data_IF_268436174293
#
_entry.id   IF_268436174293
#
_cell.length_a   1.000
_cell.length_b   1.000
_cell.length_c   1.000
_cell.angle_alpha   90.00
_cell.angle_beta   90.00
_cell.angle_gamma   90.00
#
_symmetry.space_group_name_H-M   'P 1'
#
loop_
_entity.id
_entity.type
_entity.pdbx_description
1 polymer ?
#
# COMPACT_ATOMS: atom_id res chain seq x y z
N UNK A 1 20.88 34.12 -2.74
CA UNK A 1 20.99 32.45 -3.81
C UNK A 1 20.04 32.96 -4.74
N UNK A 2 20.74 32.42 -6.41
CA UNK A 2 20.09 32.44 -7.38
C UNK A 2 19.31 31.13 -6.95
N UNK A 3 17.41 31.28 -7.49
CA UNK A 3 16.85 30.47 -7.33
C UNK A 3 16.99 29.22 -8.66
N UNK A 4 16.61 28.20 -7.97
CA UNK A 4 17.04 26.95 -9.24
C UNK A 4 16.12 27.14 -10.68
N UNK A 5 16.95 26.99 -11.49
CA UNK A 5 16.19 27.12 -12.89
C UNK A 5 14.64 26.57 -12.96
N UNK A 6 14.47 25.41 -12.32
CA UNK A 6 12.66 24.95 -12.50
C UNK A 6 12.01 25.81 -11.73
N UNK A 7 12.62 26.51 -10.92
CA UNK A 7 11.41 27.24 -10.24
C UNK A 7 11.15 28.80 -11.55
N UNK A 8 12.09 28.85 -12.22
CA UNK A 8 11.55 29.99 -13.52
C UNK A 8 11.23 29.43 -14.46
N UNK A 9 11.20 28.20 -14.69
CA UNK A 9 10.50 27.04 -15.44
C UNK A 9 9.14 27.06 -15.69
N UNK A 10 8.71 27.38 -14.49
CA UNK A 10 7.34 27.24 -13.73
C UNK A 10 6.51 28.31 -13.61
N UNK A 11 6.84 29.06 -13.29
CA UNK A 11 6.67 30.75 -13.20
C UNK A 11 6.09 31.14 -14.31
N UNK A 12 6.74 30.61 -15.38
CA UNK A 12 6.26 31.06 -16.70
C UNK A 12 4.96 30.05 -17.34
N UNK A 13 4.92 29.21 -16.86
CA UNK A 13 3.63 28.57 -17.20
C UNK A 13 2.27 28.95 -16.23
N UNK A 14 2.54 29.36 -15.41
CA UNK A 14 1.36 29.90 -14.45
C UNK A 14 1.08 31.29 -14.07
N UNK A 15 1.79 31.77 -15.24
CA UNK A 15 1.57 33.39 -14.98
C UNK A 15 1.72 34.50 -13.66
N UNK A 16 2.50 33.76 -12.91
CA UNK A 16 3.32 34.34 -11.97
C UNK A 16 4.60 34.90 -12.16
N UNK A 17 4.46 36.69 -11.50
CA UNK A 17 5.20 37.26 -11.06
C UNK A 17 5.97 37.17 -10.12
N UNK A 18 7.50 36.83 -10.11
CA UNK A 18 8.45 36.08 -9.22
C UNK A 18 8.54 37.34 -8.19
N UNK A 19 7.71 38.50 -7.93
CA UNK A 19 8.35 39.90 -6.96
C UNK A 19 8.27 39.78 -5.58
N UNK A 20 6.86 38.55 -5.39
CA UNK A 20 6.31 39.07 -3.95
C UNK A 20 6.23 37.45 -3.60
N UNK A 21 6.21 36.40 -3.64
CA UNK A 21 6.43 34.87 -3.07
C UNK A 21 7.34 34.28 -1.93
N UNK A 22 6.45 34.58 -1.18
CA UNK A 22 7.51 34.21 0.13
C UNK A 22 7.60 32.74 0.09
N UNK A 23 8.67 32.09 0.68
CA UNK A 23 9.42 31.31 1.10
C UNK A 23 8.70 29.70 1.72
N UNK A 24 7.56 30.31 1.95
CA UNK A 24 6.15 29.12 2.59
C UNK A 24 5.21 29.04 1.32
N UNK A 25 5.03 29.95 0.75
CA UNK A 25 3.83 30.07 -0.30
C UNK A 25 4.24 28.76 -1.43
N UNK A 26 5.86 29.08 -1.81
CA UNK A 26 6.76 28.46 -2.93
C UNK A 26 6.88 26.95 -2.01
N UNK A 27 7.05 26.73 -1.07
CA UNK A 27 6.92 25.09 -0.36
C UNK A 27 5.46 24.60 -0.79
N UNK A 28 4.64 25.32 0.24
CA UNK A 28 2.84 25.12 -0.18
C UNK A 28 2.61 24.28 -1.82
N UNK A 29 3.17 25.09 -2.65
CA UNK A 29 2.57 25.20 -4.18
C UNK A 29 3.47 23.76 -4.18
N UNK A 30 5.12 23.72 -4.02
CA UNK A 30 5.57 22.36 -4.15
C UNK A 30 4.95 21.86 -3.76
N UNK A 31 4.61 21.43 -2.66
CA UNK A 31 4.06 20.33 -2.20
C UNK A 31 2.77 20.10 -2.93
N UNK A 32 2.01 20.69 -2.81
CA UNK A 32 0.63 20.74 -3.84
C UNK A 32 0.59 19.99 -5.16
N UNK A 33 2.07 20.42 -6.15
CA UNK A 33 2.64 20.08 -7.36
C UNK A 33 2.80 18.45 -7.02
N UNK A 34 3.70 17.87 -6.15
CA UNK A 34 4.04 16.40 -5.96
C UNK A 34 3.08 16.06 -5.38
N UNK A 35 1.97 16.27 -4.56
CA UNK A 35 1.24 15.48 -4.10
C UNK A 35 0.16 15.23 -5.37
N UNK A 36 -0.36 16.17 -5.98
CA UNK A 36 -1.14 16.08 -7.29
C UNK A 36 -0.43 15.40 -8.22
N UNK A 37 1.31 15.18 -8.35
CA UNK A 37 1.72 14.31 -9.72
C UNK A 37 1.67 13.14 -8.64
N UNK A 38 1.72 12.76 -7.65
CA UNK A 38 2.40 11.11 -6.96
C UNK A 38 0.68 10.94 -7.16
N UNK A 39 -0.93 11.87 -6.89
CA UNK A 39 -1.95 11.10 -6.40
C UNK A 39 -2.17 10.28 -8.22
N UNK A 40 -1.60 10.70 -9.26
CA UNK A 40 -1.98 10.18 -10.69
C UNK A 40 -0.56 9.80 -11.29
N UNK A 41 0.48 9.18 -10.23
CA UNK A 41 1.58 8.29 -11.14
C UNK A 41 1.53 7.11 -11.22
N UNK A 42 0.23 6.40 -10.58
CA UNK A 42 -0.22 4.82 -11.13
C UNK A 42 -1.67 4.66 -11.25
N UNK A 43 -2.11 3.60 -11.86
CA UNK A 43 -3.40 3.20 -12.27
C UNK A 43 -3.90 2.92 -10.32
N UNK A 44 -5.39 3.63 -10.62
CA UNK A 44 -6.19 3.29 -9.67
C UNK A 44 -7.33 2.11 -10.06
N UNK A 45 -7.77 2.03 -8.87
CA UNK A 45 -9.17 0.91 -9.20
C UNK A 45 -8.59 -0.24 -10.14
N UNK A 46 -7.34 -1.03 -9.72
CA UNK A 46 -7.16 -2.61 -10.23
C UNK A 46 -5.96 -3.16 -8.93
N UNK A 47 -6.44 -4.45 -9.54
CA UNK A 47 -5.57 -5.14 -8.79
C UNK A 47 -4.21 -5.53 -9.55
N UNK A 48 -3.45 -5.72 -8.15
CA UNK A 48 -1.77 -5.45 -8.19
C UNK A 48 -1.31 -6.84 -7.55
N UNK A 49 -0.10 -7.79 -8.25
CA UNK A 49 0.46 -8.38 -7.51
C UNK A 49 1.41 -8.20 -6.34
N UNK A 50 0.45 -8.66 -5.23
CA UNK A 50 1.37 -8.30 -3.73
C UNK A 50 2.19 -9.46 -3.53
N UNK A 51 2.00 -10.57 -3.80
CA UNK A 51 2.89 -11.54 -3.47
C UNK A 51 2.81 -13.13 -4.28
N UNK A 52 4.03 -14.02 -3.94
CA UNK A 52 3.59 -15.20 -4.33
C UNK A 52 2.90 -15.75 -3.17
N UNK A 53 1.85 -16.91 -3.71
CA UNK A 53 0.79 -17.68 -2.18
C UNK A 53 1.77 -18.18 -1.23
N UNK A 54 2.84 -18.72 -1.93
CA UNK A 54 3.70 -19.42 -0.86
C UNK A 54 4.25 -18.46 0.37
N UNK A 55 4.63 -16.98 -0.23
CA UNK A 55 5.25 -16.38 0.77
C UNK A 55 4.61 -15.65 1.93
N UNK A 56 3.30 -15.81 1.92
CA UNK A 56 2.24 -15.38 2.64
C UNK A 56 2.05 -16.39 3.80
N UNK A 57 2.46 -16.74 4.85
CA UNK A 57 2.57 -17.15 6.35
C UNK A 57 1.22 -16.79 7.14
N UNK A 58 1.68 -16.97 8.59
CA UNK A 58 1.06 -16.55 9.59
C UNK A 58 1.68 -15.45 9.78
N UNK A 59 3.03 -15.18 9.42
CA UNK A 59 3.70 -13.58 9.86
C UNK A 59 3.75 -12.61 9.12
N UNK A 60 4.08 -11.73 9.67
CA UNK A 60 3.70 -10.18 9.06
C UNK A 60 4.61 -10.25 7.72
N UNK A 61 4.02 -9.91 6.69
CA UNK A 61 5.17 -9.66 5.64
C UNK A 61 4.67 -8.33 4.91
N UNK A 62 5.19 -7.11 4.76
CA UNK A 62 5.26 -6.20 4.20
C UNK A 62 5.60 -6.19 3.17
N UNK A 63 4.83 -4.66 2.42
CA UNK A 63 5.21 -4.20 0.70
C UNK A 63 4.69 -3.12 1.05
N UNK A 64 5.17 -2.48 -0.19
CA UNK A 64 4.96 -1.05 -0.31
C UNK A 64 4.65 -1.54 -1.74
N UNK A 65 3.31 -1.07 -2.13
CA UNK A 65 2.25 -0.82 -3.02
C UNK A 65 2.05 0.67 -3.30
N UNK A 66 2.29 0.53 -4.76
CA UNK A 66 1.97 2.53 -4.94
C UNK A 66 1.80 3.59 -4.17
N UNK A 67 3.67 3.68 -3.39
CA UNK A 67 4.31 4.67 -2.48
C UNK A 67 3.03 3.86 -1.33
N UNK A 68 2.40 3.12 -0.90
CA UNK A 68 1.61 2.86 0.09
C UNK A 68 1.89 1.47 0.99
N UNK A 69 2.33 1.58 2.28
CA UNK A 69 3.20 0.46 2.87
C UNK A 69 2.01 -0.17 3.86
N UNK A 70 2.14 -1.60 3.08
CA UNK A 70 0.82 -2.70 3.49
C UNK A 70 1.48 -4.30 4.52
N UNK A 71 0.71 -4.14 5.00
CA UNK A 71 0.95 -5.92 5.72
C UNK A 71 -0.13 -6.76 5.20
N UNK A 72 0.71 -7.96 4.82
CA UNK A 72 -0.09 -8.84 4.23
C UNK A 72 0.63 -10.35 5.15
N UNK A 73 -0.82 -10.74 5.78
CA UNK A 73 -0.38 -12.14 6.84
C UNK A 73 -1.85 -13.36 6.40
N UNK A 74 -1.15 -14.80 6.70
CA UNK A 74 -2.32 -15.62 6.58
C UNK A 74 -3.37 -15.41 7.97
N UNK A 75 -4.53 -15.41 8.23
CA UNK A 75 -5.58 -15.54 9.23
C UNK A 75 -5.54 -17.03 10.03
N UNK A 76 -5.97 -17.44 10.98
CA UNK A 76 -6.44 -18.78 11.47
C UNK A 76 -7.61 -19.65 10.37
N UNK A 77 -8.24 -19.26 9.87
CA UNK A 77 -8.95 -19.76 8.48
C UNK A 77 -7.96 -20.25 7.13
N UNK A 78 -6.90 -19.98 7.36
CA UNK A 78 -6.03 -19.96 6.45
C UNK A 78 -6.60 -18.56 5.26
N UNK A 79 -7.04 -17.56 5.65
CA UNK A 79 -6.96 -16.90 4.24
C UNK A 79 -6.33 -15.60 4.55
N UNK A 80 -5.99 -15.04 3.62
CA UNK A 80 -5.17 -13.46 2.95
C UNK A 80 -5.66 -12.56 3.92
N UNK A 81 -5.12 -11.53 4.34
CA UNK A 81 -5.49 -10.55 4.95
C UNK A 81 -4.48 -9.43 4.69
N UNK A 82 -4.78 -7.79 4.08
CA UNK A 82 -4.09 -6.94 3.79
C UNK A 82 -4.62 -5.40 4.74
N UNK A 83 -3.34 -4.90 5.28
CA UNK A 83 -4.11 -3.62 6.50
C UNK A 83 -2.78 -2.86 5.74
N UNK A 84 -3.28 -1.61 6.13
CA UNK A 84 -2.25 -0.40 6.00
C UNK A 84 -1.32 -0.88 6.88
N UNK A 85 0.49 -0.33 6.52
CA UNK A 85 1.16 -0.46 7.55
C UNK A 85 1.34 0.46 8.48
N UNK A 86 0.54 0.45 9.12
CA UNK A 86 0.34 2.13 10.33
C UNK A 86 -0.59 1.75 10.97
N UNK A 87 -0.21 1.94 12.55
CA UNK A 87 -0.67 1.66 13.88
C UNK A 87 -1.77 3.31 13.80
N UNK A 88 -2.74 3.48 13.85
CA UNK A 88 -3.52 4.27 14.36
C UNK A 88 -3.08 5.31 15.23
N UNK A 89 -2.60 4.50 16.45
CA UNK A 89 -2.24 5.05 17.97
C UNK A 89 -1.15 6.00 17.60
N UNK A 90 0.02 5.50 17.35
CA UNK A 90 1.53 6.26 16.80
C UNK A 90 2.13 6.67 15.84
N UNK A 91 1.28 5.93 14.81
CA UNK A 91 1.55 6.07 12.97
C UNK A 91 2.75 4.67 13.02
N UNK A 92 3.22 4.35 14.31
CA UNK A 92 4.27 2.97 13.92
C UNK A 92 3.51 1.53 12.87
N UNK A 93 4.76 1.73 12.26
CA UNK A 93 4.77 0.19 11.40
C UNK A 93 4.26 -1.05 12.02
N UNK A 94 2.78 -1.39 11.33
CA UNK A 94 2.52 -2.51 12.31
C UNK A 94 3.71 -4.16 11.87
N UNK A 95 3.92 -3.87 10.90
CA UNK A 95 5.23 -5.17 10.19
C UNK A 95 5.90 -5.28 11.23
N UNK A 96 6.12 -4.16 12.20
CA UNK A 96 7.12 -4.20 13.10
C UNK A 96 7.41 -4.94 14.59
N UNK A 97 5.67 -4.96 14.44
CA UNK A 97 4.96 -6.31 15.54
C UNK A 97 4.83 -7.57 14.93
N UNK A 98 3.59 -8.32 15.37
CA UNK A 98 3.88 -9.97 15.46
C UNK A 98 1.94 -10.16 14.85
N UNK A 99 1.79 -11.37 14.19
CA UNK A 99 0.59 -12.39 14.78
C UNK A 99 0.55 -12.86 15.81
N UNK A 100 -0.82 -12.62 16.83
CA UNK A 100 -1.09 -13.85 17.88
C UNK A 100 -2.84 -13.44 17.56
N UNK A 101 -2.79 -15.22 17.54
CA UNK A 101 -4.08 -15.77 18.00
C UNK A 101 -4.65 -15.45 16.18
N UNK A 102 -4.36 -14.97 15.13
CA UNK A 102 -4.80 -14.30 13.83
C UNK A 102 -4.81 -12.83 13.87
N UNK A 103 -4.44 -12.35 15.01
CA UNK A 103 -4.58 -10.90 14.73
C UNK A 103 -3.48 -10.44 14.62
N UNK A 104 -2.92 -9.53 14.36
CA UNK A 104 -1.95 -8.30 14.15
C UNK A 104 -1.86 -7.43 15.49
N UNK A 105 -0.64 -7.93 16.27
CA UNK A 105 -0.67 -6.80 17.68
C UNK A 105 0.78 -5.97 17.39
N UNK A 106 0.45 -4.92 17.50
CA UNK A 106 1.12 -3.73 16.86
C UNK A 106 2.20 -3.80 18.08
N UNK A 107 3.89 -4.02 17.53
CA UNK A 107 4.93 -3.83 18.14
C UNK A 107 5.54 -2.94 19.55
N UNK A 108 4.46 -1.83 19.34
CA UNK A 108 4.75 -0.60 20.59
C UNK A 108 4.20 -0.76 21.62
N UNK A 109 2.89 -0.59 21.44
CA UNK A 109 1.89 -0.80 22.77
C UNK A 109 0.97 -2.21 22.58
N UNK A 110 1.27 -3.35 21.98
CA UNK A 110 0.61 -4.10 22.13
C UNK A 110 -0.99 -3.67 21.31
N UNK A 111 -1.54 -3.37 20.43
CA UNK A 111 -2.91 -3.04 20.53
C UNK A 111 -2.98 -4.21 19.28
N UNK A 112 -4.48 -4.72 19.27
CA UNK A 112 -4.28 -5.79 18.53
C UNK A 112 -5.66 -5.41 16.84
N UNK A 113 -5.00 -5.97 16.07
CA UNK A 113 -6.25 -5.52 14.98
C UNK A 113 -6.79 -6.83 14.53
N UNK A 114 -7.83 -6.88 13.64
CA UNK A 114 -8.59 -7.88 13.38
C UNK A 114 -8.21 -8.07 11.37
N UNK A 115 -8.50 -8.88 10.72
CA UNK A 115 -8.70 -8.76 9.18
C UNK A 115 -9.33 -7.36 8.92
N UNK A 116 -10.14 -6.91 8.87
CA UNK A 116 -11.11 -5.75 9.25
C UNK A 116 -10.48 -4.75 9.15
N UNK A 117 -9.58 -4.37 10.02
CA UNK A 117 -8.89 -3.94 10.74
C UNK A 117 -9.09 -3.55 12.01
N UNK A 118 -10.37 -3.78 12.38
CA UNK A 118 -10.94 -3.78 13.66
C UNK A 118 -10.06 -3.65 14.66
N UNK A 119 -9.64 -2.59 15.82
CA UNK A 119 -9.15 -2.79 17.09
C UNK A 119 -9.64 -4.10 17.80
N UNK A 120 -9.11 -4.82 18.23
CA UNK A 120 -10.17 -6.38 18.97
C UNK A 120 -9.76 -6.00 20.30
N UNK A 121 -8.14 -5.64 20.94
CA UNK A 121 -7.84 -5.49 22.19
C UNK A 121 -7.00 -4.40 21.96
N UNK A 122 -7.19 -3.79 23.23
CA UNK A 122 -6.37 -2.52 24.47
C UNK A 122 -5.67 -2.88 25.35
N UNK A 123 -4.16 -3.30 25.49
CA UNK A 123 -3.94 -3.54 26.59
C UNK A 123 -3.97 -2.57 27.90
N UNK A 124 -4.32 -3.69 28.91
CA UNK A 124 -4.92 -2.62 30.57
C UNK A 124 -6.54 -2.07 29.99
N UNK A 125 -7.01 -2.30 29.36
CA UNK A 125 -8.44 -1.30 28.49
C UNK A 125 -9.76 -2.94 28.77
N UNK A 126 -10.57 -2.35 29.48
CA UNK A 126 -11.99 -3.52 28.96
C UNK A 126 -12.45 -2.97 28.01
N UNK A 127 -12.39 -1.78 27.33
CA UNK A 127 -13.13 -0.67 26.21
C UNK A 127 -12.13 -0.94 25.19
N UNK A 128 -12.78 -0.93 23.69
CA UNK A 128 -11.37 -0.69 22.53
C UNK A 128 -12.75 0.25 22.32
N UNK A 129 -11.72 1.35 21.56
CA UNK A 129 -12.54 2.81 21.02
C UNK A 129 -12.66 2.11 19.66
N UNK A 130 -14.10 2.58 19.35
CA UNK A 130 -14.71 2.13 18.51
C UNK A 130 -14.21 2.54 17.38
N UNK A 131 -13.31 3.53 16.97
CA UNK A 131 -13.11 4.27 15.79
C UNK A 131 -11.63 4.01 15.70
N UNK A 132 -10.92 3.39 16.65
CA UNK A 132 -9.30 2.64 16.38
C UNK A 132 -9.47 1.87 15.18
N UNK A 133 -9.12 1.81 14.38
CA UNK A 133 -9.21 1.16 12.86
C UNK A 133 -7.93 1.26 11.91
N UNK A 134 -7.48 0.47 11.41
CA UNK A 134 -6.40 0.45 10.25
C UNK A 134 -7.70 0.22 9.23
N UNK A 135 -7.02 0.92 8.08
CA UNK A 135 -7.36 0.91 6.68
C UNK A 135 -7.13 -0.47 5.95
N UNK A 136 -8.36 -1.04 5.61
CA UNK A 136 -8.19 -2.60 4.96
C UNK A 136 -7.81 -2.60 3.28
N UNK A 137 -7.71 -3.41 2.94
CA UNK A 137 -7.91 -3.64 1.26
C UNK A 137 -8.28 -5.34 1.31
N UNK A 138 -8.67 -4.64 0.15
CA UNK A 138 -9.49 -6.18 -0.60
C UNK A 138 -8.38 -6.54 -1.28
N UNK A 139 -7.95 -8.05 -1.08
CA UNK A 139 -6.97 -9.20 -1.19
C UNK A 139 -8.26 -10.26 -1.73
N UNK A 140 -7.16 -10.98 -2.78
CA UNK A 140 -7.42 -12.42 -3.71
C UNK A 140 -6.38 -13.17 -3.86
N UNK A 141 -6.41 -14.42 -3.59
CA UNK A 141 -5.52 -15.54 -3.86
C UNK A 141 -6.29 -16.21 -5.09
N UNK A 142 -5.24 -16.19 -6.41
CA UNK A 142 -5.78 -16.65 -7.78
C UNK A 142 -4.51 -16.80 -8.17
N UNK A 143 -4.44 -18.24 -9.00
CA UNK A 143 -2.99 -18.58 -9.77
C UNK A 143 -1.44 -18.51 -8.71
N UNK A 144 -1.76 -19.15 -7.74
CA UNK A 144 -0.81 -19.03 -6.63
C UNK A 144 -0.14 -17.56 -6.71
N UNK A 145 -0.95 -16.53 -7.08
CA UNK A 145 -0.40 -15.03 -6.73
C UNK A 145 -1.73 -14.23 -5.56
N UNK A 146 -0.98 -14.02 -4.89
CA UNK A 146 -1.70 -12.99 -3.84
C UNK A 146 -2.16 -11.29 -4.40
N UNK A 147 -3.18 -11.47 -4.54
CA UNK A 147 -3.66 -9.90 -5.46
C UNK A 147 -4.54 -9.04 -4.59
N UNK A 148 -3.83 -7.79 -4.44
CA UNK A 148 -4.35 -6.71 -3.75
C UNK A 148 -5.27 -5.66 -4.63
N UNK A 149 -6.08 -5.33 -4.41
CA UNK A 149 -6.95 -4.11 -5.29
C UNK A 149 -6.61 -2.67 -4.40
N UNK A 150 -6.10 -2.05 -5.67
CA UNK A 150 -5.43 -1.02 -5.15
C UNK A 150 -6.36 0.50 -5.25
N UNK A 151 -7.27 0.96 -5.04
CA UNK A 151 -8.42 1.73 -5.25
C UNK A 151 -9.67 1.66 -4.07
N UNK A 152 -11.01 2.04 -4.71
CA UNK A 152 -12.06 2.27 -3.87
C UNK A 152 -12.56 0.74 -3.71
N UNK A 153 -12.98 0.12 -2.03
CA UNK A 153 -13.16 -1.01 -2.25
C UNK A 153 -14.39 -1.70 -2.61
N UNK A 154 -15.48 -1.05 -2.74
CA UNK A 154 -16.77 -1.18 -3.13
C UNK A 154 -16.58 -1.38 -4.73
N UNK A 155 -15.82 -1.14 -5.99
CA UNK A 155 -14.95 -1.33 -6.91
C UNK A 155 -14.02 -2.18 -7.23
N UNK A 156 -13.95 -3.24 -6.11
CA UNK A 156 -12.93 -4.45 -6.28
C UNK A 156 -13.82 -5.28 -6.83
N UNK A 157 -13.92 -6.02 -8.00
CA UNK A 157 -13.88 -6.81 -9.12
C UNK A 157 -12.87 -8.19 -9.23
N UNK A 158 -13.21 -9.28 -8.54
CA UNK A 158 -12.51 -10.26 -8.80
C UNK A 158 -12.30 -10.96 -10.39
N UNK A 159 -13.35 -10.45 -11.23
CA UNK A 159 -13.36 -11.07 -12.27
C UNK A 159 -12.20 -10.19 -13.51
N UNK A 160 -11.97 -8.42 -12.79
CA UNK A 160 -11.18 -8.17 -13.08
C UNK A 160 -9.44 -8.61 -13.64
N UNK A 161 -9.10 -9.45 -12.29
CA UNK A 161 -7.87 -10.07 -12.49
C UNK A 161 -7.74 -11.37 -13.73
N UNK A 162 -6.56 -10.60 -14.20
CA UNK A 162 -6.26 -11.68 -15.06
C UNK A 162 -6.01 -12.72 -15.20
N UNK A 163 -6.68 -13.65 -16.57
CA UNK A 163 -6.99 -14.94 -16.31
C UNK A 163 -5.17 -15.61 -16.82
N UNK A 164 -4.46 -16.20 -15.60
CA UNK A 164 -3.43 -17.07 -15.45
C UNK A 164 -3.05 -18.38 -15.35
N UNK A 165 -4.39 -18.99 -15.22
CA UNK A 165 -4.65 -20.15 -14.83
C UNK A 165 -3.28 -21.37 -15.24
N UNK A 166 -2.53 -21.03 -16.44
CA UNK A 166 -1.16 -21.95 -17.08
C UNK A 166 -0.19 -21.85 -15.49
N UNK A 167 -0.16 -21.19 -14.79
CA UNK A 167 0.40 -20.89 -13.57
C UNK A 167 0.37 -22.18 -12.53
N UNK A 168 -0.83 -22.71 -12.19
CA UNK A 168 -1.18 -23.65 -11.35
C UNK A 168 -2.06 -24.78 -12.21
N UNK A 169 -2.38 -25.12 -13.28
CA UNK A 169 -2.81 -26.37 -13.83
C UNK A 169 -2.24 -27.10 -14.18
N UNK A 170 -2.77 -28.22 -14.08
CA UNK A 170 -1.93 -29.47 -14.41
C UNK A 170 -1.50 -29.41 -15.85
N UNK A 171 -0.12 -29.80 -15.55
CA UNK A 171 0.51 -30.22 -16.92
C UNK A 171 1.32 -28.88 -17.35
N UNK A 172 1.46 -27.76 -16.76
CA UNK A 172 2.11 -26.60 -16.99
C UNK A 172 3.20 -26.58 -15.86
N UNK A 173 4.41 -26.32 -15.99
CA UNK A 173 5.30 -25.68 -15.19
C UNK A 173 5.55 -24.45 -15.37
N UNK A 174 5.11 -23.28 -13.78
CA UNK A 174 5.87 -22.45 -13.85
C UNK A 174 6.92 -22.03 -12.93
N UNK A 175 8.05 -20.91 -13.37
CA UNK A 175 9.00 -20.46 -12.57
C UNK A 175 8.94 -19.32 -12.60
N UNK A 176 8.96 -18.79 -10.98
CA UNK A 176 9.06 -17.86 -10.45
C UNK A 176 10.57 -17.12 -9.99
N UNK A 177 10.71 -15.97 -10.28
CA UNK A 177 11.19 -15.17 -9.64
C UNK A 177 11.10 -13.56 -9.41
N UNK A 178 11.96 -12.82 -8.73
CA UNK A 178 11.98 -11.48 -9.01
C UNK A 178 12.94 -10.28 -9.71
N UNK A 179 12.46 -9.68 -9.93
CA UNK A 179 13.44 -8.31 -10.44
C UNK A 179 12.88 -7.26 -10.40
N UNK A 180 14.03 -6.49 -9.44
CA UNK A 180 14.22 -5.27 -9.12
C UNK A 180 14.79 -4.06 -10.28
N UNK A 181 14.02 -3.29 -10.68
CA UNK A 181 14.59 -2.40 -11.54
C UNK A 181 14.38 -0.83 -10.76
N UNK A 182 15.33 -0.28 -10.65
CA UNK A 182 15.64 1.12 -10.15
C UNK A 182 15.50 2.63 -11.43
N UNK A 183 13.80 2.13 -11.95
CA UNK A 183 13.65 2.92 -12.93
C UNK A 183 12.18 3.25 -12.87
N UNK A 184 11.44 3.92 -13.53
CA UNK A 184 10.09 4.36 -13.98
C UNK A 184 9.27 3.25 -13.78
N UNK A 185 8.44 2.40 -13.52
CA UNK A 185 7.75 1.16 -14.03
C UNK A 185 7.26 1.65 -15.48
N UNK A 186 6.95 2.43 -16.36
CA UNK A 186 6.21 2.59 -17.63
C UNK A 186 7.53 2.32 -18.34
N UNK A 187 8.64 2.36 -18.33
CA UNK A 187 9.60 1.88 -18.59
C UNK A 187 10.08 0.29 -19.13
N UNK A 188 9.35 -0.26 -18.06
CA UNK A 188 9.50 -1.76 -17.79
C UNK A 188 7.96 -2.54 -19.12
N UNK A 189 7.17 -1.70 -18.60
CA UNK A 189 6.07 -1.98 -19.65
C UNK A 189 6.07 -1.48 -20.66
N UNK A 190 6.81 -0.71 -21.15
CA UNK A 190 7.11 -0.51 -23.07
C UNK A 190 8.22 -1.39 -23.62
N UNK A 191 8.80 -2.23 -22.54
CA UNK A 191 9.68 -2.92 -23.46
C UNK A 191 9.38 -4.19 -23.88
#
# INVERSE_FOLDING_TARGET
MPLPKVILSLAGIYGFTTNNVDELTINTILKGINNSREANMFPKNCWYVAAHAHEITDALFARTILNQAIILWRTLDGKVAALEDRCPHRLVPLSTGKTVNGLVECGYHGLRYNSDGACASVPGQRTVPKNARVNKFPVSERHALIWIWMGAADLADEDLIPDMHWIDSPGWRATTGYHHFSCDYRLINDN
#
